data_IF_928916450418
#
_entry.id   IF_928916450418
#
_cell.length_a   1.000
_cell.length_b   1.000
_cell.length_c   1.000
_cell.angle_alpha   90.00
_cell.angle_beta   90.00
_cell.angle_gamma   90.00
#
_symmetry.space_group_name_H-M   'P 1'
#
loop_
_entity.id
_entity.type
_entity.pdbx_description
1 polymer ?
#
# COMPACT_ATOMS: atom_id res chain seq x y z
N UNK A 1 -14.00 6.52 11.98
CA UNK A 1 -13.36 6.11 11.36
C UNK A 1 -13.82 6.23 10.24
N UNK A 2 -12.96 6.39 9.06
CA UNK A 2 -13.26 6.74 7.84
C UNK A 2 -13.35 5.76 6.72
N UNK A 3 -14.93 5.48 6.77
CA UNK A 3 -15.65 4.35 5.89
C UNK A 3 -15.82 4.98 4.11
N UNK A 4 -16.04 6.29 4.55
CA UNK A 4 -16.10 6.84 2.90
C UNK A 4 -16.05 6.03 1.66
N UNK A 5 -15.21 5.20 1.12
CA UNK A 5 -14.66 4.64 0.33
C UNK A 5 -15.31 3.45 0.34
N UNK A 6 -16.14 2.40 1.24
CA UNK A 6 -16.27 0.96 1.80
C UNK A 6 -17.20 0.88 -0.01
N UNK A 7 -16.98 -0.15 0.01
CA UNK A 7 -17.85 -0.85 -1.49
C UNK A 7 -17.27 -2.77 -1.39
N UNK A 8 -17.79 -3.06 -2.38
CA UNK A 8 -17.56 -4.54 -2.94
C UNK A 8 -16.56 -4.19 -3.96
N UNK A 9 -15.31 -5.32 -3.80
CA UNK A 9 -14.56 -5.26 -4.57
C UNK A 9 -13.90 -6.59 -4.15
N UNK A 10 -13.00 -7.45 -5.65
CA UNK A 10 -12.05 -8.37 -5.58
C UNK A 10 -11.36 -8.23 -4.41
N UNK A 11 -10.93 -9.35 -3.45
CA UNK A 11 -10.22 -8.98 -1.97
C UNK A 11 -8.53 -8.17 -2.32
N UNK A 12 -8.37 -8.54 -3.28
CA UNK A 12 -6.76 -7.89 -4.25
C UNK A 12 -6.76 -6.36 -4.31
N UNK A 13 -7.95 -6.02 -4.22
CA UNK A 13 -8.18 -4.36 -3.83
C UNK A 13 -7.63 -3.85 -2.21
N UNK A 14 -8.63 -4.40 -1.62
CA UNK A 14 -8.43 -4.20 -0.31
C UNK A 14 -6.99 -4.64 0.10
N UNK A 15 -6.38 -6.22 -0.43
CA UNK A 15 -5.26 -6.20 0.05
C UNK A 15 -3.90 -5.65 -0.05
N UNK A 16 -4.21 -5.42 -1.89
CA UNK A 16 -3.42 -4.32 -2.43
C UNK A 16 -2.51 -2.77 -1.67
N UNK A 17 -4.23 -2.01 -1.47
CA UNK A 17 -4.06 -1.06 -1.05
C UNK A 17 -3.42 -0.80 0.30
N UNK A 18 -3.72 -1.73 1.05
CA UNK A 18 -2.94 -2.27 2.27
C UNK A 18 -1.71 -2.46 2.35
N UNK A 19 -1.09 -3.95 1.53
CA UNK A 19 0.44 -3.77 1.34
C UNK A 19 1.01 -2.53 0.97
N UNK A 20 0.51 -1.27 0.10
CA UNK A 20 1.15 -0.45 -0.58
C UNK A 20 1.19 0.64 0.69
N UNK A 21 0.29 0.48 1.23
CA UNK A 21 0.61 1.61 3.20
C UNK A 21 1.24 0.88 3.64
N UNK A 22 1.52 0.02 4.03
CA UNK A 22 2.28 -0.66 4.59
C UNK A 22 3.99 -0.86 3.93
N UNK A 23 4.61 -1.10 2.56
CA UNK A 23 5.56 -0.85 2.02
C UNK A 23 5.68 0.37 2.59
N UNK A 24 5.13 1.51 2.04
CA UNK A 24 5.37 3.31 2.63
C UNK A 24 5.74 3.21 3.94
N UNK A 25 4.98 2.75 4.94
CA UNK A 25 5.59 2.65 6.53
C UNK A 25 6.77 2.05 6.93
N UNK A 26 7.19 0.92 6.09
CA UNK A 26 7.98 -0.06 6.84
C UNK A 26 8.37 -0.90 5.99
N UNK A 27 8.55 -0.74 4.69
CA UNK A 27 9.02 -1.18 3.00
C UNK A 27 8.61 -2.82 3.08
N UNK A 28 9.21 -3.27 1.96
CA UNK A 28 8.80 -4.25 0.88
C UNK A 28 8.40 -5.86 2.01
N UNK A 29 9.60 -6.02 3.14
CA UNK A 29 9.38 -7.06 4.03
C UNK A 29 8.16 -7.23 4.95
N UNK A 30 7.56 -5.79 5.41
CA UNK A 30 6.38 -6.16 5.61
C UNK A 30 4.91 -6.38 4.96
N UNK A 31 5.14 -5.87 3.72
CA UNK A 31 3.72 -5.37 2.96
C UNK A 31 3.71 -7.19 2.24
N UNK A 32 4.84 -7.67 1.77
CA UNK A 32 4.91 -9.10 1.33
C UNK A 32 4.64 -9.83 2.97
N UNK A 33 4.93 -9.78 3.73
CA UNK A 33 4.72 -10.80 5.22
C UNK A 33 3.08 -10.41 5.53
N UNK A 34 2.63 -9.23 5.44
CA UNK A 34 1.06 -9.11 5.29
C UNK A 34 0.28 -10.18 3.98
N UNK A 35 0.63 -9.68 2.94
CA UNK A 35 -0.13 -10.64 2.17
C UNK A 35 0.01 -12.19 2.35
N UNK A 36 1.26 -12.80 2.49
CA UNK A 36 1.43 -13.73 3.07
C UNK A 36 0.55 -14.63 4.13
N UNK A 37 0.35 -13.58 5.27
CA UNK A 37 -0.22 -13.99 6.67
C UNK A 37 -1.40 -13.93 6.19
N UNK A 38 -2.08 -13.15 5.29
CA UNK A 38 -3.70 -12.88 4.62
C UNK A 38 -3.88 -14.37 3.64
N UNK A 39 -3.09 -14.66 3.18
CA UNK A 39 -3.53 -15.85 2.56
C UNK A 39 -3.58 -17.62 3.39
N UNK A 40 -2.42 -17.08 4.14
CA UNK A 40 -2.66 -18.45 5.25
C UNK A 40 -4.03 -18.32 5.84
N UNK A 41 -4.23 -16.98 6.50
CA UNK A 41 -5.23 -16.87 7.72
C UNK A 41 -6.59 -17.48 6.88
N UNK A 42 -6.88 -16.80 5.58
CA UNK A 42 -7.80 -17.33 4.76
C UNK A 42 -7.98 -18.19 3.65
N UNK A 43 -7.07 -18.87 4.18
CA UNK A 43 -6.58 -20.42 3.00
C UNK A 43 -7.06 -19.93 1.42
N UNK A 44 -6.96 -18.65 1.03
CA UNK A 44 -7.24 -17.98 -0.04
C UNK A 44 -6.28 -17.59 -1.17
N UNK A 45 -5.83 -17.74 -2.18
CA UNK A 45 -4.80 -17.25 -2.98
C UNK A 45 -5.06 -16.02 -3.49
N UNK A 46 -4.32 -15.46 -3.62
CA UNK A 46 -4.92 -13.71 -4.15
C UNK A 46 -4.62 -13.77 -5.87
N UNK A 47 -5.71 -13.83 -6.57
CA UNK A 47 -4.67 -13.59 -7.98
C UNK A 47 -4.30 -12.63 -8.42
N UNK A 48 -3.81 -12.57 -9.76
CA UNK A 48 -3.21 -11.11 -10.18
C UNK A 48 -2.93 -9.75 -8.96
N UNK A 49 -2.26 -10.18 -7.93
CA UNK A 49 -2.19 -9.22 -6.84
C UNK A 49 -1.11 -8.23 -7.28
N UNK A 50 0.10 -8.11 -7.83
CA UNK A 50 1.09 -7.62 -8.52
C UNK A 50 0.09 -6.33 -9.50
N UNK A 51 -1.05 -6.89 -10.59
CA UNK A 51 -1.93 -6.14 -11.18
C UNK A 51 -2.33 -5.00 -10.01
N UNK A 52 -2.62 -5.43 -8.77
CA UNK A 52 -3.82 -4.56 -8.01
C UNK A 52 -2.84 -4.07 -7.08
N UNK A 53 -1.39 -4.61 -7.46
CA UNK A 53 -0.69 -3.25 -6.58
C UNK A 53 -0.03 -2.09 -7.38
N UNK A 54 0.05 -1.99 -9.05
CA UNK A 54 -0.17 -1.22 -9.90
C UNK A 54 -1.12 -0.44 -9.63
N UNK A 55 -2.49 -1.13 -9.34
CA UNK A 55 -3.12 -0.01 -9.55
C UNK A 55 -3.56 1.06 -8.26
N UNK A 56 -3.46 0.43 -6.69
CA UNK A 56 -2.95 1.07 -5.46
C UNK A 56 -2.25 2.23 -5.91
N UNK A 57 -1.32 1.73 -6.56
CA UNK A 57 0.00 2.65 -6.93
C UNK A 57 0.31 3.58 -7.73
N UNK A 58 -0.78 3.49 -8.60
CA UNK A 58 -1.40 4.89 -9.48
C UNK A 58 -2.26 5.38 -9.15
N UNK A 59 -3.24 5.13 -8.13
CA UNK A 59 -4.24 6.03 -7.96
C UNK A 59 -3.51 7.78 -7.03
N UNK A 60 -2.71 7.45 -6.44
CA UNK A 60 -2.23 8.30 -5.84
C UNK A 60 -0.69 9.28 -6.17
N UNK A 61 -0.46 8.72 -7.70
CA UNK A 61 0.47 8.79 -8.45
C UNK A 61 0.93 10.78 -8.66
N UNK A 62 -0.08 10.74 -9.04
CA UNK A 62 0.39 12.61 -8.92
C UNK A 62 0.16 13.28 -7.67
N UNK A 63 0.08 12.78 -6.68
CA UNK A 63 -0.24 13.65 -5.10
C UNK A 63 0.09 13.04 -4.00
N UNK A 64 1.23 11.86 -4.29
CA UNK A 64 1.41 10.93 -3.39
C UNK A 64 2.23 11.85 -1.78
N UNK A 65 3.10 13.16 -2.46
CA UNK A 65 3.41 13.78 -1.56
C UNK A 65 2.65 14.43 -0.48
N UNK A 66 1.51 14.73 -0.62
CA UNK A 66 0.40 15.29 -0.09
C UNK A 66 -0.16 14.66 1.33
N UNK A 67 0.29 13.24 1.17
CA UNK A 67 0.36 12.23 2.24
C UNK A 67 1.69 11.95 3.65
N UNK A 68 2.39 12.45 3.31
CA UNK A 68 3.28 13.26 4.40
C UNK A 68 2.42 13.64 6.14
N UNK A 69 1.19 14.67 5.82
CA UNK A 69 0.77 14.94 6.78
C UNK A 69 -0.06 13.79 7.38
N UNK A 70 -0.38 12.36 6.85
CA UNK A 70 -0.91 11.65 7.70
C UNK A 70 0.11 10.12 8.48
N UNK A 71 1.43 10.28 8.32
CA UNK A 71 2.51 9.57 8.82
C UNK A 71 3.33 10.56 10.06
N UNK A 72 3.57 11.52 10.01
CA UNK A 72 3.61 11.91 11.13
C UNK A 72 3.41 11.82 12.60
N UNK A 73 1.92 11.66 12.66
CA UNK A 73 1.48 11.47 13.91
C UNK A 73 1.68 9.58 14.19
N UNK A 74 2.54 9.11 13.44
CA UNK A 74 2.15 7.53 13.06
C UNK A 74 3.82 7.26 13.92
N UNK A 75 4.63 8.52 13.86
CA UNK A 75 5.95 8.11 14.03
C UNK A 75 6.62 8.16 12.95
N UNK A 76 6.20 8.38 12.15
CA UNK A 76 7.04 8.20 10.47
C UNK A 76 7.41 9.65 9.67
N UNK A 77 8.23 10.48 11.01
CA UNK A 77 8.64 12.18 10.34
C UNK A 77 9.39 12.11 9.30
N UNK A 78 10.25 10.86 8.93
CA UNK A 78 11.51 10.67 8.17
C UNK A 78 10.59 10.53 6.83
N UNK A 79 9.06 9.89 6.83
CA UNK A 79 8.67 10.25 5.82
C UNK A 79 8.38 11.16 4.49
N UNK A 80 8.91 12.16 4.65
CA UNK A 80 9.24 13.94 3.66
C UNK A 80 8.33 13.56 1.74
N UNK A 81 7.72 14.37 1.50
CA UNK A 81 7.54 14.21 0.09
C UNK A 81 8.39 13.74 -0.66
N UNK A 82 10.06 13.76 -0.68
CA UNK A 82 10.95 13.63 -1.25
C UNK A 82 10.81 11.84 -0.92
N UNK A 83 10.81 11.61 0.64
CA UNK A 83 10.91 10.15 0.45
C UNK A 83 9.40 8.99 0.18
N UNK A 84 8.78 9.72 0.12
CA UNK A 84 7.28 9.22 -0.20
C UNK A 84 7.32 8.95 -1.65
N UNK A 85 7.75 10.23 -2.67
CA UNK A 85 8.23 9.96 -3.97
C UNK A 85 9.08 8.76 -4.49
N UNK A 86 10.15 8.99 -3.62
CA UNK A 86 11.09 7.72 -3.77
C UNK A 86 10.89 6.57 -3.59
N UNK A 87 9.73 5.98 -2.68
CA UNK A 87 9.25 4.74 -1.98
C UNK A 87 8.51 5.01 -2.91
N UNK A 88 7.29 5.09 -3.85
CA UNK A 88 6.13 4.88 -4.74
C UNK A 88 6.70 4.52 -5.75
N UNK A 89 7.82 5.02 -6.61
CA UNK A 89 8.34 4.76 -7.76
C UNK A 89 9.28 3.72 -7.78
N UNK A 90 9.97 3.32 -6.38
CA UNK A 90 10.49 2.10 -6.16
C UNK A 90 9.41 0.84 -6.07
N UNK A 91 8.18 0.73 -5.49
CA UNK A 91 7.28 0.51 -5.68
C UNK A 91 6.73 -0.40 -6.84
N UNK A 92 6.65 0.91 -8.01
CA UNK A 92 6.17 0.92 -9.42
C UNK A 92 6.62 0.10 -10.39
N UNK A 93 8.36 0.02 -9.93
CA UNK A 93 8.97 -0.67 -10.46
C UNK A 93 9.60 -2.19 -10.25
N UNK A 94 9.36 -2.42 -8.94
CA UNK A 94 9.13 -4.01 -8.49
C UNK A 94 7.65 -4.98 -8.58
N UNK A 95 6.50 -4.11 -9.08
CA UNK A 95 5.11 -4.75 -8.95
C UNK A 95 4.61 -5.03 -10.58
#
# INVERSE_FOLDING_TARGET
MDWEGAGLAPRGYDVAWCRFDLYLLHGRAIADEFAAHYERTTGVVLPDLSAWDRFAALWPAADIESWTGNYGPLGRPDLTPAELRRRHTAWLLMV
#
